data_IF_368744937664
#
_entry.id   IF_368744937664
#
_cell.length_a   1.000
_cell.length_b   1.000
_cell.length_c   1.000
_cell.angle_alpha   90.00
_cell.angle_beta   90.00
_cell.angle_gamma   90.00
#
_symmetry.space_group_name_H-M   'P 1'
#
loop_
_entity.id
_entity.type
_entity.pdbx_description
1 polymer ?
#
# COMPACT_ATOMS: atom_id res chain seq x y z
N UNK A 1 9.30 69.02 -8.52
CA UNK A 1 10.53 69.43 -7.04
C UNK A 1 9.73 68.71 -6.08
N UNK A 2 10.42 67.76 -5.42
CA UNK A 2 10.41 67.21 -4.03
C UNK A 2 9.41 67.16 -3.59
N UNK A 3 9.10 65.72 -2.56
CA UNK A 3 9.50 64.65 -1.51
C UNK A 3 8.44 64.94 -0.20
N UNK A 4 7.80 64.09 0.35
CA UNK A 4 8.02 63.75 1.35
C UNK A 4 7.01 64.51 2.42
N UNK A 5 6.30 64.21 3.14
CA UNK A 5 6.00 63.97 4.19
C UNK A 5 4.89 63.54 4.89
N UNK A 6 3.85 62.56 5.27
CA UNK A 6 3.27 62.15 6.13
C UNK A 6 3.23 60.70 6.36
N UNK A 7 4.07 59.99 7.42
CA UNK A 7 4.43 58.79 7.58
C UNK A 7 3.36 58.52 8.77
N UNK A 8 2.86 57.25 8.90
CA UNK A 8 2.32 56.72 10.44
C UNK A 8 0.86 56.68 10.58
N UNK A 9 0.34 56.54 10.46
CA UNK A 9 -0.96 54.91 11.13
C UNK A 9 -1.42 53.83 10.75
N UNK A 10 -1.62 52.55 10.61
CA UNK A 10 -2.17 51.51 10.00
C UNK A 10 -1.19 50.79 10.06
N UNK A 11 -0.39 50.36 10.26
CA UNK A 11 0.74 48.92 10.08
C UNK A 11 0.15 47.96 11.63
N UNK A 12 -0.85 47.56 11.45
CA UNK A 12 -1.24 46.65 12.82
C UNK A 12 -2.44 45.77 13.12
N UNK A 13 -3.36 45.63 11.75
CA UNK A 13 -4.79 44.59 11.51
C UNK A 13 -4.68 44.21 10.31
N UNK A 14 -3.74 43.72 10.05
CA UNK A 14 -3.89 42.63 8.96
C UNK A 14 -2.58 41.58 9.26
N UNK A 15 -1.67 41.72 9.56
CA UNK A 15 -1.01 40.67 10.03
C UNK A 15 -1.33 39.78 10.94
N UNK A 16 -2.28 40.29 11.99
CA UNK A 16 -2.93 39.31 13.38
C UNK A 16 -4.65 38.36 12.54
N UNK A 17 -4.89 38.72 11.28
CA UNK A 17 -5.72 38.20 10.83
C UNK A 17 -5.50 36.77 9.95
N UNK A 18 -4.11 37.20 9.35
CA UNK A 18 -3.66 36.18 8.26
C UNK A 18 -2.96 35.40 9.04
N UNK A 19 -2.46 35.66 10.65
CA UNK A 19 -1.81 34.64 11.47
C UNK A 19 -2.81 33.75 12.32
N UNK A 20 -4.13 34.43 12.38
CA UNK A 20 -5.18 33.72 12.89
C UNK A 20 -6.22 32.78 11.87
N UNK A 21 -5.92 33.23 10.83
CA UNK A 21 -6.98 32.01 9.81
C UNK A 21 -5.72 31.29 9.45
N UNK A 22 -4.38 31.26 9.54
CA UNK A 22 -3.38 30.14 9.55
C UNK A 22 -2.77 29.64 10.55
N UNK A 23 -3.41 30.52 11.95
CA UNK A 23 -3.51 29.04 13.37
C UNK A 23 -4.45 28.24 13.07
N UNK A 24 -5.63 28.17 12.42
CA UNK A 24 -6.82 27.58 12.53
C UNK A 24 -6.94 26.74 11.21
N UNK A 25 -5.94 26.58 10.31
CA UNK A 25 -5.21 25.82 9.34
C UNK A 25 -5.25 24.60 9.45
N UNK A 26 -3.60 25.02 10.76
CA UNK A 26 -2.59 23.67 11.16
C UNK A 26 -3.62 23.31 12.46
N UNK A 27 -4.29 23.28 12.57
CA UNK A 27 -4.98 22.47 14.64
C UNK A 27 -5.75 21.57 13.47
N UNK A 28 -6.92 21.98 12.43
CA UNK A 28 -7.77 20.71 11.96
C UNK A 28 -6.87 19.20 11.45
N UNK A 29 -5.80 19.49 10.90
CA UNK A 29 -5.01 18.44 10.50
C UNK A 29 -4.87 17.13 11.58
N UNK A 30 -4.54 17.87 12.45
CA UNK A 30 -4.08 16.78 13.93
C UNK A 30 -4.99 16.00 14.77
N UNK A 31 -6.25 17.27 14.73
CA UNK A 31 -7.66 16.55 15.31
C UNK A 31 -8.19 15.50 14.58
N UNK A 32 -8.14 15.36 13.38
CA UNK A 32 -8.88 13.92 12.34
C UNK A 32 -7.57 12.85 12.45
N UNK A 33 -6.21 13.42 12.43
CA UNK A 33 -5.21 12.50 12.68
C UNK A 33 -5.51 11.53 14.27
N UNK A 34 -5.33 12.46 15.12
CA UNK A 34 -5.88 12.15 16.51
C UNK A 34 -7.01 11.06 16.68
N UNK A 35 -7.83 11.90 16.32
CA UNK A 35 -9.31 10.94 16.10
C UNK A 35 -9.03 9.43 15.75
N UNK A 36 -8.61 9.36 14.66
CA UNK A 36 -8.82 7.88 13.79
C UNK A 36 -7.28 7.40 13.95
N UNK A 37 -6.15 7.98 14.92
CA UNK A 37 -5.43 7.35 15.29
C UNK A 37 -5.40 5.82 15.61
N UNK A 38 -4.27 4.66 14.82
CA UNK A 38 -4.57 3.41 15.22
C UNK A 38 -5.64 2.68 14.82
N UNK A 39 -6.58 3.52 13.87
CA UNK A 39 -7.89 3.03 12.89
C UNK A 39 -7.31 2.45 11.46
N UNK A 40 -7.64 1.19 11.01
CA UNK A 40 -7.60 1.23 9.95
C UNK A 40 -8.57 1.97 9.06
N UNK A 41 -8.77 2.32 8.06
CA UNK A 41 -9.67 3.29 7.45
C UNK A 41 -9.65 2.64 6.29
N UNK A 42 -11.11 2.75 5.63
CA UNK A 42 -10.93 1.85 4.03
C UNK A 42 -11.90 3.38 3.09
N UNK A 43 -10.94 3.51 1.96
CA UNK A 43 -11.00 4.61 1.15
C UNK A 43 -12.43 4.83 0.33
N UNK A 44 -13.84 4.90 0.43
CA UNK A 44 -15.33 4.23 0.25
C UNK A 44 -15.14 4.74 -1.29
N UNK A 45 -14.59 6.30 -1.42
CA UNK A 45 -14.76 6.72 -2.80
C UNK A 45 -14.22 6.23 -4.10
N UNK A 46 -12.94 5.23 -3.83
CA UNK A 46 -12.04 4.91 -5.20
C UNK A 46 -12.32 3.47 -4.93
N UNK A 47 -11.42 2.45 -5.02
CA UNK A 47 -10.91 1.02 -4.91
C UNK A 47 -11.08 0.11 -4.11
N UNK A 48 -11.28 0.87 -2.39
CA UNK A 48 -11.74 0.54 -1.34
C UNK A 48 -10.14 -0.17 -0.58
N UNK A 49 -9.19 1.14 -1.26
CA UNK A 49 -8.18 1.06 -0.64
C UNK A 49 -8.00 1.40 0.84
N UNK A 50 -7.35 0.33 1.89
CA UNK A 50 -6.80 0.34 3.05
C UNK A 50 -5.79 1.10 3.54
N UNK A 51 -6.18 1.90 4.29
CA UNK A 51 -5.04 2.27 5.37
C UNK A 51 -5.11 2.60 6.69
N UNK A 52 -4.10 2.45 7.51
CA UNK A 52 -3.58 2.53 8.82
C UNK A 52 -3.06 3.65 9.22
N UNK A 53 -3.78 4.46 10.30
CA UNK A 53 -3.32 5.80 10.90
C UNK A 53 -2.52 5.29 11.81
N UNK A 54 -0.94 5.19 11.70
CA UNK A 54 0.10 5.23 13.12
C UNK A 54 -0.34 6.02 14.27
N UNK A 55 -0.44 5.55 15.09
CA UNK A 55 -0.40 6.07 16.70
C UNK A 55 0.91 6.82 17.02
N UNK A 56 1.83 6.61 16.41
CA UNK A 56 3.46 6.95 16.74
C UNK A 56 3.62 8.14 15.81
N UNK A 57 3.12 8.78 14.48
CA UNK A 57 3.30 9.68 14.22
C UNK A 57 2.50 10.36 13.43
N UNK A 58 1.09 9.58 13.75
CA UNK A 58 -0.20 10.11 13.23
C UNK A 58 -0.26 10.19 11.38
N UNK A 59 0.55 9.70 10.57
CA UNK A 59 0.50 9.58 9.83
C UNK A 59 -0.34 8.18 9.14
N UNK A 60 -1.00 8.35 8.04
CA UNK A 60 -1.23 7.33 7.13
C UNK A 60 -0.52 6.20 6.32
N UNK A 61 -0.81 5.17 6.62
CA UNK A 61 -0.05 4.02 5.69
C UNK A 61 -0.89 3.80 4.79
N UNK A 62 -0.26 3.38 3.64
CA UNK A 62 -0.97 2.49 2.44
C UNK A 62 -1.05 0.81 3.02
N UNK A 63 -2.05 0.15 3.25
CA UNK A 63 -1.41 -1.31 3.52
C UNK A 63 -1.58 -2.03 2.16
N UNK A 64 -1.74 -1.79 0.86
CA UNK A 64 -1.68 -2.40 -0.27
C UNK A 64 -2.11 -3.90 -0.21
N UNK A 65 -1.86 -4.50 -0.95
CA UNK A 65 -1.80 -6.15 -0.73
C UNK A 65 -1.64 -6.71 0.37
N UNK A 66 -1.98 -8.19 0.46
CA UNK A 66 -1.96 -8.64 1.89
C UNK A 66 0.02 -8.94 2.55
N UNK A 67 0.58 -9.16 1.50
CA UNK A 67 1.83 -9.22 2.15
C UNK A 67 2.47 -7.53 2.48
N UNK A 68 2.34 -6.39 2.02
CA UNK A 68 2.73 -5.46 1.84
C UNK A 68 2.12 -4.92 3.22
N UNK A 69 0.76 -5.12 3.18
CA UNK A 69 -0.03 -4.63 4.69
C UNK A 69 0.93 -5.60 6.04
N UNK A 70 0.85 -6.52 6.05
CA UNK A 70 1.71 -7.05 7.11
C UNK A 70 3.21 -7.11 6.74
N UNK A 71 3.93 -6.44 6.12
CA UNK A 71 5.24 -6.01 6.05
C UNK A 71 5.22 -4.58 6.97
N UNK A 72 4.18 -3.82 6.53
CA UNK A 72 3.86 -2.39 7.55
C UNK A 72 3.76 -2.66 8.54
N UNK A 73 2.68 -3.84 8.81
CA UNK A 73 2.69 -4.13 10.33
C UNK A 73 3.62 -4.48 10.96
N UNK A 74 4.22 -5.37 10.55
CA UNK A 74 5.76 -6.14 11.34
C UNK A 74 6.42 -4.78 11.51
N UNK A 75 6.45 -3.88 11.09
CA UNK A 75 7.84 -2.84 11.04
C UNK A 75 7.55 -1.52 11.70
N UNK A 76 6.24 -1.56 12.06
CA UNK A 76 5.07 -0.26 12.60
C UNK A 76 4.91 -1.18 14.21
N UNK A 77 5.06 -2.42 14.35
CA UNK A 77 4.86 -3.37 15.21
C UNK A 77 5.16 -2.93 16.75
N UNK A 78 4.72 -2.71 18.01
CA UNK A 78 4.78 -2.41 18.66
C UNK A 78 5.56 -4.09 19.63
N UNK A 79 6.25 -4.07 20.12
CA UNK A 79 7.28 -5.13 20.89
C UNK A 79 6.34 -4.79 21.99
N UNK A 80 5.84 -6.19 22.55
CA UNK A 80 5.12 -5.84 23.93
C UNK A 80 5.29 -7.65 25.09
N UNK A 81 5.41 -7.42 25.73
CA UNK A 81 5.51 -8.79 27.04
C UNK A 81 4.00 -9.56 26.63
N UNK A 82 4.24 -10.76 26.95
CA UNK A 82 3.51 -11.89 27.10
C UNK A 82 2.49 -11.61 28.28
N UNK A 83 3.40 -11.33 29.40
CA UNK A 83 2.23 -10.79 30.29
C UNK A 83 1.51 -9.40 30.19
N UNK A 84 2.21 -8.70 29.41
CA UNK A 84 1.39 -7.53 28.97
C UNK A 84 0.17 -7.35 28.45
N UNK A 85 0.30 -8.53 27.32
CA UNK A 85 -0.50 -9.28 25.98
C UNK A 85 -1.25 -9.68 27.15
N UNK A 86 -1.07 -10.61 28.10
CA UNK A 86 -2.35 -11.53 28.74
C UNK A 86 -3.16 -10.96 29.47
N UNK A 87 -2.96 -9.23 29.84
CA UNK A 87 -3.90 -7.82 30.08
C UNK A 87 -4.69 -7.35 29.30
N UNK A 88 -4.86 -7.64 28.22
CA UNK A 88 -5.67 -7.42 27.29
C UNK A 88 -6.78 -8.43 26.61
N UNK A 89 -7.86 -8.51 26.55
CA UNK A 89 -8.97 -8.93 26.27
C UNK A 89 -8.46 -9.95 24.80
N UNK A 90 -8.89 -10.81 24.11
CA UNK A 90 -8.64 -11.40 23.54
C UNK A 90 -9.93 -11.29 22.18
N UNK A 91 -9.80 -10.99 20.67
CA UNK A 91 -11.55 -11.03 20.04
C UNK A 91 -11.70 -12.31 19.68
N UNK A 92 -13.14 -12.59 19.58
CA UNK A 92 -13.77 -13.59 19.03
C UNK A 92 -13.57 -14.00 17.45
N UNK A 93 -12.70 -13.87 16.66
CA UNK A 93 -12.24 -13.18 15.27
C UNK A 93 -11.01 -13.91 14.95
N UNK A 94 -10.76 -14.91 13.89
CA UNK A 94 -9.55 -15.80 13.35
C UNK A 94 -9.19 -16.59 14.70
N UNK A 95 -9.81 -16.94 15.15
CA UNK A 95 -9.07 -17.71 16.25
C UNK A 95 -9.09 -19.08 15.90
N UNK A 96 -10.15 -20.06 14.82
CA UNK A 96 -9.72 -21.65 13.84
C UNK A 96 -9.37 -20.80 12.50
N UNK A 97 -8.75 -19.68 12.21
CA UNK A 97 -9.13 -20.05 11.13
C UNK A 97 -7.19 -20.82 10.12
N UNK A 98 -7.05 -21.45 10.57
CA UNK A 98 -5.78 -22.64 10.45
C UNK A 98 -5.87 -23.87 11.18
N UNK A 99 -5.29 -24.73 11.52
CA UNK A 99 -5.28 -26.03 11.65
C UNK A 99 -5.16 -26.15 13.37
N UNK A 100 -6.08 -26.79 13.80
CA UNK A 100 -6.87 -27.31 15.14
C UNK A 100 -6.77 -28.71 15.11
N UNK A 101 -6.02 -28.93 16.19
CA UNK A 101 -5.78 -30.39 16.35
C UNK A 101 -6.41 -31.04 17.40
N UNK A 102 -7.43 -30.59 18.19
CA UNK A 102 -7.78 -31.24 18.90
C UNK A 102 -9.31 -30.33 18.96
N UNK A 103 -9.65 -29.75 18.15
CA UNK A 103 -10.99 -29.16 17.88
C UNK A 103 -12.03 -28.65 19.38
N UNK A 104 -11.40 -27.63 19.93
CA UNK A 104 -11.65 -26.76 20.47
C UNK A 104 -12.10 -25.58 20.05
N UNK A 105 -12.00 -25.53 18.73
CA UNK A 105 -12.12 -23.68 17.88
C UNK A 105 -11.06 -22.92 18.30
N UNK A 106 -10.13 -23.69 18.47
CA UNK A 106 -8.69 -22.65 18.88
C UNK A 106 -7.91 -23.06 18.21
N UNK A 107 -7.18 -22.45 16.99
CA UNK A 107 -6.15 -22.90 16.37
C UNK A 107 -4.60 -23.42 16.98
N UNK A 108 -3.96 -24.21 16.22
CA UNK A 108 -2.70 -24.25 17.46
C UNK A 108 -1.66 -23.51 16.98
N UNK A 109 -1.80 -22.22 16.20
CA UNK A 109 -1.18 -21.01 16.06
C UNK A 109 -1.11 -20.13 16.81
N UNK A 110 -3.21 -20.08 17.27
CA UNK A 110 -3.52 -19.27 18.16
C UNK A 110 -2.62 -19.74 19.64
N UNK A 111 -3.28 -21.00 19.71
CA UNK A 111 -2.85 -22.31 21.09
C UNK A 111 -1.31 -21.37 21.42
N UNK A 112 -0.35 -21.75 20.74
CA UNK A 112 1.49 -21.51 20.35
C UNK A 112 1.55 -20.01 21.17
N UNK A 113 0.54 -19.13 20.98
CA UNK A 113 0.91 -17.56 21.27
C UNK A 113 0.28 -17.53 22.66
N UNK A 114 -0.58 -18.20 23.00
CA UNK A 114 -1.38 -18.42 24.38
C UNK A 114 -0.46 -19.22 25.54
N UNK A 115 0.57 -20.09 25.25
CA UNK A 115 1.06 -21.13 26.08
C UNK A 115 0.22 -22.48 26.16
N UNK A 116 -0.85 -22.20 25.40
CA UNK A 116 -1.77 -23.80 25.59
C UNK A 116 -1.18 -24.29 25.12
N UNK A 117 -1.58 -26.50 24.88
CA UNK A 117 -0.71 -27.38 24.45
C UNK A 117 -2.11 -27.73 23.24
N UNK A 118 -1.59 -27.61 22.03
CA UNK A 118 -2.44 -27.73 21.10
C UNK A 118 -3.04 -29.47 20.75
N UNK A 119 -3.11 -30.24 21.50
CA UNK A 119 -3.49 -31.72 21.39
C UNK A 119 -4.09 -31.63 22.52
N UNK A 120 -4.48 -30.59 23.30
CA UNK A 120 -5.66 -30.41 24.91
C UNK A 120 -6.20 -29.73 25.00
N UNK A 121 -7.52 -29.69 24.38
CA UNK A 121 -8.66 -28.64 24.62
C UNK A 121 -8.63 -28.54 25.83
N UNK A 122 -8.65 -28.31 26.85
CA UNK A 122 -8.45 -27.99 28.41
C UNK A 122 -7.02 -28.53 28.90
N UNK A 123 -5.64 -27.21 28.84
CA UNK A 123 -4.57 -27.14 28.56
C UNK A 123 -4.42 -27.34 30.06
N UNK A 124 -5.31 -26.82 31.42
CA UNK A 124 -5.20 -26.79 32.83
C UNK A 124 -6.05 -28.06 33.63
N UNK A 125 -6.71 -28.79 32.81
CA UNK A 125 -7.86 -29.76 32.99
C UNK A 125 -8.92 -29.46 34.50
N UNK A 126 -9.38 -28.27 33.82
CA UNK A 126 -10.01 -27.93 34.71
C UNK A 126 -11.90 -27.80 34.38
N UNK A 127 -11.94 -28.71 33.31
CA UNK A 127 -13.16 -28.75 32.89
C UNK A 127 -13.64 -27.97 32.03
N UNK A 128 -13.21 -26.83 31.32
CA UNK A 128 -13.42 -25.65 30.97
C UNK A 128 -11.88 -25.63 29.66
N UNK A 129 -12.70 -25.10 28.09
CA UNK A 129 -11.74 -25.77 27.21
C UNK A 129 -11.14 -24.02 27.17
N UNK A 130 -9.86 -24.45 26.57
CA UNK A 130 -9.09 -23.10 26.33
C UNK A 130 -9.65 -21.83 25.58
N UNK A 131 -10.18 -22.46 24.66
CA UNK A 131 -11.29 -21.32 24.09
C UNK A 131 -12.40 -20.80 24.81
N UNK A 132 -12.90 -21.72 24.87
CA UNK A 132 -14.46 -20.95 26.67
C UNK A 132 -13.86 -19.87 27.54
N UNK A 133 -12.63 -20.74 27.73
CA UNK A 133 -11.91 -19.54 29.14
C UNK A 133 -11.29 -18.15 28.86
N UNK A 134 -10.83 -18.33 27.80
CA UNK A 134 -10.20 -17.01 26.72
C UNK A 134 -11.50 -16.18 25.97
N UNK A 135 -12.46 -17.01 25.64
CA UNK A 135 -13.69 -15.89 25.46
C UNK A 135 -14.36 -15.07 26.71
N UNK A 136 -14.31 -16.17 28.15
CA UNK A 136 -14.74 -15.74 29.22
C UNK A 136 -14.08 -14.97 30.18
N UNK A 137 -13.00 -14.75 29.81
CA UNK A 137 -11.80 -13.99 30.80
C UNK A 137 -11.15 -14.75 32.16
N UNK A 138 -11.54 -16.06 31.41
CA UNK A 138 -10.20 -17.12 32.51
C UNK A 138 -9.11 -17.81 31.79
N UNK A 139 -8.30 -17.69 33.12
CA UNK A 139 -6.74 -18.27 32.14
C UNK A 139 -6.81 -19.97 31.89
N UNK A 140 -6.70 -20.24 30.81
CA UNK A 140 -6.37 -21.65 30.14
C UNK A 140 -5.00 -22.34 30.63
N UNK A 141 -4.25 -21.80 31.34
CA UNK A 141 -3.12 -22.13 31.92
C UNK A 141 -3.29 -22.44 33.78
N UNK A 142 -4.45 -22.16 33.94
CA UNK A 142 -4.87 -21.80 35.59
C UNK A 142 -6.09 -21.80 35.93
N UNK A 143 -6.58 -22.04 36.90
CA UNK A 143 -7.97 -21.54 37.40
C UNK A 143 -8.37 -20.26 37.95
N UNK A 144 -7.30 -19.19 37.71
CA UNK A 144 -7.56 -17.60 37.62
C UNK A 144 -7.87 -16.67 36.74
N UNK A 145 -8.84 -15.84 37.28
CA UNK A 145 -9.06 -14.90 35.83
C UNK A 145 -8.37 -14.03 35.42
N UNK A 146 -8.21 -13.87 34.44
CA UNK A 146 -7.60 -12.54 33.41
C UNK A 146 -7.70 -11.30 34.56
N UNK A 147 -6.74 -10.60 34.93
CA UNK A 147 -6.71 -9.39 35.39
C UNK A 147 -6.06 -8.36 34.62
N UNK A 148 -7.27 -7.92 33.36
CA UNK A 148 -7.29 -7.07 32.15
C UNK A 148 -6.74 -5.89 32.88
N UNK A 149 -5.57 -5.09 32.50
CA UNK A 149 -5.30 -3.67 32.95
C UNK A 149 -5.56 -2.67 31.88
N UNK A 150 -6.43 -1.43 32.12
CA UNK A 150 -7.34 -0.83 31.44
C UNK A 150 -5.85 0.26 31.35
N UNK A 151 -4.66 0.66 31.67
CA UNK A 151 -3.99 1.17 31.61
C UNK A 151 -2.92 0.92 30.38
N UNK A 152 -2.68 -0.38 30.23
CA UNK A 152 -1.52 -1.10 29.21
C UNK A 152 -3.13 -1.62 27.94
N UNK A 153 -3.93 -1.36 28.03
CA UNK A 153 -5.02 -1.37 26.83
C UNK A 153 -5.44 -0.02 26.11
N UNK A 154 -5.46 1.24 27.52
CA UNK A 154 -5.80 2.15 26.40
C UNK A 154 -4.42 2.68 26.23
N UNK A 155 -3.08 2.26 26.85
CA UNK A 155 -1.56 3.20 26.16
C UNK A 155 -1.35 2.04 24.97
N UNK A 156 -1.61 0.58 24.99
CA UNK A 156 -1.32 0.04 23.30
C UNK A 156 -2.49 0.12 22.39
N UNK A 157 -3.67 0.89 22.67
CA UNK A 157 -5.04 0.75 21.70
C UNK A 157 -4.20 1.61 20.69
N UNK A 158 -5.22 0.93 19.52
CA UNK A 158 -4.58 1.39 17.88
C UNK A 158 -3.34 0.76 17.33
N UNK A 159 -2.13 -0.15 18.42
CA UNK A 159 -0.71 -0.45 17.91
C UNK A 159 -1.24 -1.72 17.37
N UNK A 160 -0.63 -2.35 16.25
CA UNK A 160 -0.27 -3.61 16.39
C UNK A 160 0.90 -4.04 16.93
N UNK A 161 0.61 -5.59 17.58
CA UNK A 161 1.62 -5.98 18.94
C UNK A 161 2.51 -6.97 18.33
N UNK A 162 3.71 -6.91 18.98
CA UNK A 162 4.15 -7.85 18.45
C UNK A 162 4.83 -8.76 19.62
N UNK A 163 4.68 -9.80 19.67
CA UNK A 163 4.99 -10.71 20.92
C UNK A 163 6.65 -11.20 21.15
N UNK A 164 7.33 -10.11 22.16
CA UNK A 164 8.39 -10.39 21.87
C UNK A 164 9.06 -11.58 21.94
N UNK A 165 8.59 -12.37 23.22
CA UNK A 165 8.80 -13.65 23.93
C UNK A 165 8.59 -15.06 22.93
N UNK A 166 7.88 -14.29 21.74
CA UNK A 166 7.31 -15.95 21.12
C UNK A 166 7.90 -15.78 19.84
N UNK A 167 7.58 -16.67 18.74
CA UNK A 167 7.86 -16.39 17.16
C UNK A 167 7.75 -15.42 16.37
N UNK A 168 7.08 -13.75 16.95
CA UNK A 168 6.81 -12.66 16.84
C UNK A 168 5.51 -12.32 15.63
N UNK A 169 4.50 -13.59 16.54
CA UNK A 169 3.01 -13.59 16.69
C UNK A 169 2.68 -11.67 16.74
N UNK A 170 1.88 -11.55 15.57
CA UNK A 170 1.78 -9.84 15.74
C UNK A 170 -0.12 -10.10 15.69
N UNK A 171 -0.71 -9.10 16.39
CA UNK A 171 -1.68 -8.91 16.88
C UNK A 171 -2.07 -6.97 16.37
N UNK A 172 -3.37 -6.89 16.43
CA UNK A 172 -3.92 -5.66 16.56
C UNK A 172 -4.93 -5.20 17.57
N UNK A 173 -4.70 -4.55 18.31
CA UNK A 173 -5.12 -4.24 19.55
C UNK A 173 -6.34 -2.98 18.74
N UNK A 174 -7.67 -3.35 18.66
CA UNK A 174 -8.57 -2.01 17.56
C UNK A 174 -9.49 -1.28 18.92
N UNK A 175 -8.56 -0.07 17.84
CA UNK A 175 -9.20 1.13 19.72
C UNK A 175 -11.04 1.35 19.74
N UNK A 176 -11.53 0.50 18.74
CA UNK A 176 -13.31 0.86 19.15
C UNK A 176 -13.78 -0.23 19.90
N UNK A 177 -13.19 -1.50 20.70
CA UNK A 177 -13.63 -2.46 21.22
C UNK A 177 -12.97 -2.54 22.41
N UNK A 178 -11.17 -2.34 22.12
CA UNK A 178 -10.25 -2.36 22.92
C UNK A 178 -9.92 -4.27 23.17
N UNK A 179 -10.05 -4.66 22.30
CA UNK A 179 -9.60 -6.02 22.44
C UNK A 179 -8.55 -6.16 21.23
N UNK A 180 -7.55 -7.53 21.54
CA UNK A 180 -6.65 -7.55 20.23
C UNK A 180 -7.27 -9.13 19.52
N UNK A 181 -6.76 -8.35 18.28
CA UNK A 181 -7.17 -9.45 17.05
C UNK A 181 -6.14 -10.53 16.13
N UNK A 182 -6.13 -11.46 16.89
CA UNK A 182 -5.06 -12.30 15.97
C UNK A 182 -4.95 -11.59 14.50
N UNK A 183 -3.37 -11.83 14.18
CA UNK A 183 -3.29 -11.68 12.62
C UNK A 183 -2.77 -12.32 11.68
N UNK A 184 -2.30 -13.43 12.54
CA UNK A 184 -1.37 -14.89 11.63
C UNK A 184 -1.16 -14.39 10.60
N UNK A 185 -1.58 -14.57 9.18
CA UNK A 185 -1.27 -15.22 8.16
C UNK A 185 -1.54 -13.79 7.65
N UNK A 186 -0.55 -13.30 6.65
CA UNK A 186 -0.94 -12.04 5.22
C UNK A 186 -2.09 -12.11 5.16
N UNK A 187 -2.82 -13.02 4.69
CA UNK A 187 -4.45 -13.07 4.49
C UNK A 187 -5.72 -13.07 5.54
N UNK A 188 -4.65 -13.92 6.33
CA UNK A 188 -5.86 -13.43 8.01
C UNK A 188 -6.11 -12.09 8.63
N UNK A 189 -4.79 -11.70 8.68
CA UNK A 189 -4.37 -10.38 8.90
C UNK A 189 -5.10 -8.89 7.76
N UNK A 190 -5.29 -9.29 6.61
CA UNK A 190 -6.03 -8.34 5.43
C UNK A 190 -7.24 -8.95 5.39
N UNK A 191 -8.01 -9.98 5.32
CA UNK A 191 -9.40 -10.04 6.10
C UNK A 191 -10.23 -9.48 7.03
N UNK A 192 -9.37 -9.58 8.50
CA UNK A 192 -9.66 -8.96 9.80
C UNK A 192 -9.53 -7.49 9.70
N UNK A 193 -8.74 -7.05 9.11
CA UNK A 193 -8.75 -5.44 8.63
C UNK A 193 -9.55 -4.64 7.85
N UNK A 194 -9.87 -5.45 6.82
CA UNK A 194 -11.14 -5.08 5.86
C UNK A 194 -12.20 -5.60 6.76
N UNK A 195 -12.23 -6.42 7.42
CA UNK A 195 -13.79 -6.43 8.11
C UNK A 195 -13.58 -5.09 9.46
N UNK A 196 -13.42 -4.90 10.00
CA UNK A 196 -13.20 -3.63 11.04
C UNK A 196 -12.60 -2.51 10.31
N UNK A 197 -12.39 -2.37 9.52
CA UNK A 197 -11.91 -1.30 8.58
C UNK A 197 -13.12 -0.17 9.06
N UNK A 198 -12.53 0.92 8.90
CA UNK A 198 -13.55 2.28 9.32
C UNK A 198 -13.34 3.04 7.82
N UNK A 199 -14.96 3.39 7.21
CA UNK A 199 -15.05 3.78 6.03
C UNK A 199 -14.96 5.27 5.80
N UNK A 200 -14.35 5.96 4.96
CA UNK A 200 -13.77 7.39 4.80
C UNK A 200 -13.54 7.71 3.48
N UNK A 201 -14.36 8.97 3.23
CA UNK A 201 -14.10 9.81 1.95
C UNK A 201 -12.88 10.06 1.49
N UNK A 202 -12.29 10.70 0.19
CA UNK A 202 -11.12 11.00 -0.16
C UNK A 202 -10.51 12.14 0.31
N UNK A 203 -11.59 13.65 0.85
CA UNK A 203 -11.38 14.43 1.55
C UNK A 203 -10.90 14.40 3.22
N UNK A 204 -11.13 13.62 3.60
CA UNK A 204 -10.92 13.84 4.86
C UNK A 204 -9.58 12.71 5.04
N UNK A 205 -9.86 11.12 4.16
CA UNK A 205 -8.33 10.76 4.23
C UNK A 205 -7.45 11.93 4.22
N UNK A 206 -7.54 12.38 2.56
CA UNK A 206 -6.20 13.75 2.52
C UNK A 206 -6.07 14.57 3.28
N UNK A 207 -6.55 15.14 4.34
CA UNK A 207 -5.92 15.36 5.58
C UNK A 207 -5.43 14.85 6.65
N UNK A 208 -5.17 13.64 6.06
CA UNK A 208 -4.19 12.94 7.13
C UNK A 208 -2.95 12.73 6.43
N UNK A 209 -1.54 13.12 6.64
CA UNK A 209 -0.52 13.11 5.95
C UNK A 209 0.07 11.73 5.71
N UNK A 210 0.16 11.36 4.71
CA UNK A 210 0.42 10.15 4.42
C UNK A 210 2.06 10.08 4.55
N UNK A 211 2.67 9.07 5.56
CA UNK A 211 3.69 8.50 5.56
C UNK A 211 4.65 8.21 4.44
N UNK A 212 6.33 8.69 4.38
CA UNK A 212 7.25 8.34 3.23
C UNK A 212 7.56 7.01 4.16
N UNK A 213 6.44 6.08 3.92
CA UNK A 213 6.97 4.29 4.35
C UNK A 213 7.22 3.65 2.88
N UNK A 214 8.41 3.54 2.79
CA UNK A 214 9.22 2.51 1.84
C UNK A 214 9.22 1.02 2.73
N UNK A 215 7.89 0.11 2.70
CA UNK A 215 8.44 -1.11 3.03
C UNK A 215 9.78 -1.50 2.03
N UNK A 216 10.46 -2.70 2.42
CA UNK A 216 11.49 -2.79 1.76
C UNK A 216 11.09 -4.35 0.72
N UNK A 217 10.07 -3.70 0.10
CA UNK A 217 9.06 -4.60 -0.95
C UNK A 217 10.36 -5.61 -1.33
N UNK A 218 10.82 -6.53 -0.88
CA UNK A 218 10.90 -7.82 -0.99
C UNK A 218 10.79 -8.31 -2.50
N UNK A 219 10.77 -7.18 -3.50
CA UNK A 219 10.55 -7.95 -4.66
C UNK A 219 12.20 -7.44 -5.73
N UNK A 220 13.05 -7.67 -4.41
CA UNK A 220 14.64 -8.38 -4.61
C UNK A 220 15.25 -9.44 -5.33
N UNK A 221 14.26 -10.78 -5.27
CA UNK A 221 14.60 -11.59 -5.90
C UNK A 221 14.57 -11.39 -7.66
N UNK A 222 15.66 -11.17 -8.01
CA UNK A 222 16.03 -10.90 -9.46
C UNK A 222 15.44 -11.70 -10.18
N UNK A 223 15.64 -13.21 -9.59
CA UNK A 223 15.30 -14.57 -10.05
C UNK A 223 13.72 -14.43 -10.68
N UNK A 224 12.77 -14.02 -9.72
CA UNK A 224 11.53 -13.63 -9.63
C UNK A 224 10.92 -13.11 -10.40
N UNK A 225 11.74 -12.14 -10.87
CA UNK A 225 11.08 -10.72 -12.07
C UNK A 225 11.62 -10.71 -13.29
N UNK A 226 12.16 -11.90 -13.75
CA UNK A 226 12.48 -12.06 -15.46
C UNK A 226 13.46 -11.01 -15.80
N UNK A 227 14.52 -10.63 -15.05
CA UNK A 227 15.62 -9.24 -15.18
C UNK A 227 16.89 -10.02 -14.98
N UNK A 228 17.56 -9.59 -15.56
CA UNK A 228 19.12 -9.85 -15.50
C UNK A 228 19.92 -8.27 -15.50
N UNK A 229 20.91 -8.68 -14.96
CA UNK A 229 21.86 -6.95 -15.52
C UNK A 229 22.69 -7.20 -16.55
N UNK A 230 22.95 -6.44 -17.49
CA UNK A 230 23.42 -6.15 -18.86
C UNK A 230 25.04 -5.46 -18.25
N UNK A 231 26.12 -6.11 -19.43
CA UNK A 231 27.35 -5.89 -19.13
C UNK A 231 27.72 -3.73 -19.04
N UNK A 232 26.48 -3.34 -19.48
CA UNK A 232 26.43 -2.02 -19.18
C UNK A 232 25.94 -1.28 -17.98
N UNK A 233 25.37 -2.17 -17.26
CA UNK A 233 24.90 -1.97 -15.77
C UNK A 233 23.43 -1.66 -15.93
N UNK A 234 22.51 -1.55 -17.54
CA UNK A 234 21.12 -1.70 -17.38
C UNK A 234 20.51 -2.62 -16.93
N UNK A 235 19.22 -2.78 -16.46
CA UNK A 235 18.81 -3.50 -16.07
C UNK A 235 17.85 -4.26 -18.04
N UNK A 236 17.48 -5.60 -17.85
CA UNK A 236 17.24 -5.79 -19.28
C UNK A 236 15.36 -6.92 -18.08
N UNK A 237 14.61 -6.88 -18.93
CA UNK A 237 13.60 -7.73 -18.19
C UNK A 237 13.16 -8.55 -20.01
N UNK A 238 12.86 -10.08 -19.39
CA UNK A 238 12.40 -10.81 -20.14
C UNK A 238 10.77 -11.28 -20.33
N UNK A 239 9.80 -10.88 -20.87
CA UNK A 239 8.53 -11.41 -20.71
C UNK A 239 7.98 -12.68 -20.23
N UNK A 240 7.50 -13.33 -19.90
CA UNK A 240 6.76 -15.00 -20.01
C UNK A 240 7.30 -14.94 -20.96
N UNK A 241 7.65 -16.32 -21.27
CA UNK A 241 8.13 -17.52 -22.25
C UNK A 241 9.14 -16.46 -23.19
N UNK A 242 9.71 -15.28 -23.28
CA UNK A 242 10.22 -14.50 -23.71
C UNK A 242 9.71 -13.63 -25.07
N UNK A 243 8.59 -13.68 -25.26
CA UNK A 243 7.67 -13.14 -26.03
C UNK A 243 8.78 -11.75 -26.91
N UNK A 244 8.94 -11.19 -25.21
CA UNK A 244 9.76 -9.91 -25.63
C UNK A 244 10.86 -9.65 -24.30
N UNK A 245 11.93 -8.55 -25.12
CA UNK A 245 12.30 -8.22 -23.90
C UNK A 245 12.53 -6.54 -24.35
N UNK A 246 12.68 -5.90 -22.96
CA UNK A 246 13.85 -4.78 -23.01
C UNK A 246 14.67 -4.39 -22.13
N UNK A 247 15.01 -3.08 -21.91
CA UNK A 247 15.95 -2.48 -21.24
C UNK A 247 15.33 -1.59 -20.66
N UNK A 248 15.66 -1.18 -19.43
CA UNK A 248 15.51 -0.32 -18.15
C UNK A 248 16.66 0.03 -17.66
N UNK A 249 16.56 1.80 -16.92
CA UNK A 249 17.37 2.33 -15.66
C UNK A 249 17.47 1.06 -14.69
N UNK A 250 18.71 1.27 -14.03
CA UNK A 250 19.39 0.37 -12.81
C UNK A 250 18.35 0.84 -11.66
N UNK A 251 18.10 2.19 -11.33
CA UNK A 251 17.21 2.44 -10.49
C UNK A 251 15.70 2.06 -10.44
N UNK A 252 15.48 2.23 -11.53
CA UNK A 252 13.76 1.39 -11.72
C UNK A 252 13.28 0.24 -10.79
N UNK A 253 12.58 0.12 -10.89
CA UNK A 253 12.14 -1.29 -9.98
C UNK A 253 10.67 -1.69 -11.02
N UNK A 254 10.56 -3.16 -11.42
CA UNK A 254 9.51 -3.58 -12.10
C UNK A 254 8.75 -4.41 -10.55
N UNK A 255 7.14 -4.33 -10.85
CA UNK A 255 6.18 -4.44 -10.06
C UNK A 255 5.33 -5.43 -11.09
N UNK A 256 5.10 -6.70 -10.23
CA UNK A 256 3.72 -7.61 -11.13
C UNK A 256 2.66 -8.29 -10.60
N UNK A 257 1.18 -8.32 -11.18
CA UNK A 257 0.26 -8.24 -10.62
C UNK A 257 -0.25 -9.91 -10.56
N UNK A 258 -0.03 -10.76 -9.54
CA UNK A 258 -0.58 -11.78 -9.36
C UNK A 258 -2.08 -12.07 -10.35
N UNK A 259 -2.65 -11.19 -9.90
CA UNK A 259 -3.92 -11.26 -11.23
C UNK A 259 -4.22 -10.90 -12.73
N UNK A 260 -2.83 -10.07 -12.99
CA UNK A 260 -2.83 -9.83 -14.38
C UNK A 260 -1.21 -10.24 -14.78
N UNK A 261 -1.42 -11.84 -15.39
CA UNK A 261 0.00 -11.67 -15.70
C UNK A 261 0.46 -11.55 -16.81
N UNK A 262 0.10 -11.10 -17.58
CA UNK A 262 0.33 -10.16 -19.08
C UNK A 262 0.34 -8.42 -18.71
N UNK A 263 0.68 -8.05 -17.55
CA UNK A 263 0.89 -6.91 -17.00
C UNK A 263 2.02 -6.27 -16.29
N UNK A 264 2.93 -5.72 -16.17
CA UNK A 264 3.65 -5.01 -15.76
C UNK A 264 4.12 -3.45 -15.27
N UNK A 265 4.67 -3.51 -14.16
CA UNK A 265 4.84 -2.12 -14.00
C UNK A 265 6.22 -1.84 -13.76
N UNK A 266 6.65 -0.37 -14.35
CA UNK A 266 8.00 -0.09 -13.88
C UNK A 266 8.35 1.06 -13.28
N UNK A 267 8.76 1.20 -12.03
CA UNK A 267 8.43 2.65 -11.46
C UNK A 267 10.02 2.89 -10.80
N UNK A 268 10.63 4.27 -11.17
CA UNK A 268 11.39 4.85 -9.69
C UNK A 268 11.12 5.36 -8.77
N UNK A 269 9.77 5.09 -8.86
CA UNK A 269 8.76 6.11 -7.46
C UNK A 269 8.71 5.09 -6.11
N UNK A 270 9.14 5.46 -4.81
CA UNK A 270 9.00 4.32 -4.11
C UNK A 270 7.05 3.80 -3.34
N UNK A 271 6.39 5.43 -3.59
CA UNK A 271 5.12 5.00 -3.35
C UNK A 271 4.26 5.41 -4.63
N UNK A 272 4.18 6.54 -4.57
CA UNK A 272 2.98 7.13 -5.45
C UNK A 272 3.51 8.22 -6.29
N UNK A 273 3.76 8.01 -7.70
CA UNK A 273 4.66 9.01 -8.40
C UNK A 273 3.97 9.90 -8.80
N UNK A 274 3.06 10.25 -8.25
CA UNK A 274 2.64 11.87 -8.75
C UNK A 274 3.14 13.07 -7.60
N UNK A 275 2.30 12.39 -6.24
CA UNK A 275 2.92 13.16 -5.24
C UNK A 275 4.79 13.29 -5.04
N UNK A 276 5.67 12.27 -5.59
CA UNK A 276 6.94 12.27 -5.92
C UNK A 276 7.78 12.71 -6.87
N UNK A 277 7.20 13.56 -7.38
CA UNK A 277 6.79 13.78 -8.98
C UNK A 277 7.90 13.21 -9.53
N UNK A 278 7.31 11.75 -9.85
CA UNK A 278 8.22 10.53 -10.61
C UNK A 278 7.50 9.93 -11.79
N UNK A 279 7.71 9.03 -11.88
CA UNK A 279 7.19 8.06 -13.01
C UNK A 279 6.71 6.43 -12.97
N UNK A 280 5.52 6.30 -13.39
CA UNK A 280 5.25 5.10 -13.83
C UNK A 280 5.09 4.19 -15.48
N UNK A 281 5.70 3.66 -15.92
CA UNK A 281 5.53 3.04 -17.10
C UNK A 281 4.79 1.64 -16.78
N UNK A 282 3.36 1.65 -17.26
CA UNK A 282 2.94 0.06 -17.58
C UNK A 282 2.99 -0.42 -18.74
N UNK A 283 3.23 -1.56 -18.87
CA UNK A 283 3.78 -2.55 -20.55
C UNK A 283 2.52 -3.82 -20.09
N UNK A 284 1.30 -3.53 -21.38
CA UNK A 284 0.42 -4.53 -21.17
C UNK A 284 0.64 -5.46 -22.62
N UNK A 285 1.01 -7.24 -22.12
CA UNK A 285 1.03 -7.72 -23.30
C UNK A 285 -0.55 -7.98 -23.88
N UNK A 286 -1.03 -7.68 -25.04
CA UNK A 286 -2.37 -7.97 -25.31
C UNK A 286 -1.99 -8.98 -26.26
N UNK A 287 -2.83 -10.39 -26.18
CA UNK A 287 -3.01 -11.16 -27.40
C UNK A 287 -4.73 -11.32 -27.71
N UNK A 288 -4.73 -11.17 -29.01
CA UNK A 288 -6.18 -10.81 -29.62
C UNK A 288 -6.72 -12.15 -30.78
N UNK A 289 -7.98 -12.54 -30.56
CA UNK A 289 -8.29 -13.66 -31.56
C UNK A 289 -7.91 -13.31 -32.88
N UNK A 290 -8.19 -11.81 -33.25
CA UNK A 290 -8.02 -11.18 -34.71
C UNK A 290 -6.50 -10.57 -34.59
N UNK A 291 -6.25 -10.85 -36.06
CA UNK A 291 -5.06 -10.00 -36.10
C UNK A 291 -6.29 -8.17 -36.93
N UNK A 292 -5.73 -6.83 -35.97
CA UNK A 292 -6.24 -6.06 -35.83
C UNK A 292 -4.94 -5.03 -36.55
N UNK A 293 -5.53 -3.88 -37.11
CA UNK A 293 -5.06 -2.85 -37.48
C UNK A 293 -4.67 -1.70 -36.17
N UNK A 294 -3.34 -0.98 -36.30
CA UNK A 294 -3.30 0.00 -34.93
C UNK A 294 -4.22 1.08 -34.44
N UNK A 295 -4.87 1.40 -35.17
CA UNK A 295 -6.02 2.64 -35.03
C UNK A 295 -7.25 2.06 -34.38
N UNK A 296 -7.20 0.38 -34.33
CA UNK A 296 -8.07 0.33 -32.69
C UNK A 296 -7.51 0.49 -31.64
N UNK A 297 -6.29 0.25 -31.44
CA UNK A 297 -5.89 1.05 -30.08
C UNK A 297 -6.17 2.32 -29.86
N UNK A 298 -6.22 3.53 -30.59
CA UNK A 298 -6.78 4.70 -30.62
C UNK A 298 -7.34 4.63 -29.20
N UNK A 299 -6.71 6.10 -28.40
CA UNK A 299 -8.09 6.44 -27.28
C UNK A 299 -8.48 7.33 -27.76
N UNK A 300 -9.59 7.76 -27.74
CA UNK A 300 -10.54 8.81 -27.94
C UNK A 300 -9.82 10.37 -27.12
N UNK A 301 -10.36 11.27 -27.71
CA UNK A 301 -10.07 12.67 -27.00
C UNK A 301 -10.49 12.86 -25.54
N UNK A 302 -9.64 13.59 -24.95
CA UNK A 302 -10.16 13.30 -23.09
C UNK A 302 -10.93 14.88 -23.02
N UNK A 303 -12.22 14.88 -22.52
CA UNK A 303 -12.73 16.43 -22.22
C UNK A 303 -11.70 16.80 -21.21
N UNK A 304 -11.51 18.22 -21.79
CA UNK A 304 -10.98 19.21 -20.70
C UNK A 304 -9.16 18.58 -20.91
N UNK A 305 -9.03 17.26 -21.36
CA UNK A 305 -7.47 17.43 -21.34
C UNK A 305 -6.78 17.80 -22.85
N UNK A 306 -5.71 18.24 -23.22
CA UNK A 306 -5.18 18.58 -24.13
C UNK A 306 -4.18 17.27 -24.77
N UNK A 307 -4.67 17.25 -25.79
CA UNK A 307 -3.96 15.96 -26.94
C UNK A 307 -2.80 16.67 -27.44
N UNK A 308 -1.20 16.03 -27.53
CA UNK A 308 -0.11 16.43 -27.48
C UNK A 308 0.33 15.57 -28.92
N UNK A 309 -0.28 14.02 -28.95
CA UNK A 309 0.08 13.15 -30.19
C UNK A 309 -1.09 12.42 -29.96
N UNK A 310 -1.74 12.29 -31.32
CA UNK A 310 -2.79 10.45 -32.20
C UNK A 310 -1.76 10.84 -32.89
N UNK A 311 -0.92 10.07 -33.07
CA UNK A 311 -0.64 9.04 -34.68
C UNK A 311 0.18 7.73 -34.94
N UNK A 312 0.32 7.47 -36.13
CA UNK A 312 1.25 5.91 -36.32
C UNK A 312 2.36 6.63 -36.24
N UNK A 313 3.23 5.56 -35.72
CA UNK A 313 4.80 5.70 -35.01
C UNK A 313 5.49 4.92 -35.81
N UNK A 314 6.55 4.80 -35.97
CA UNK A 314 7.79 3.76 -35.94
C UNK A 314 8.67 3.18 -34.64
N UNK A 315 9.12 2.26 -34.02
CA UNK A 315 9.95 2.13 -32.96
C UNK A 315 10.61 0.97 -33.58
N UNK A 316 12.06 1.31 -33.98
CA UNK A 316 12.44 0.13 -35.01
C UNK A 316 12.22 -0.58 -35.69
N UNK A 317 11.71 -1.42 -35.89
CA UNK A 317 10.81 -2.73 -36.90
C UNK A 317 9.79 -2.37 -37.09
N UNK A 318 9.35 -2.03 -35.68
CA UNK A 318 7.87 -2.41 -35.46
C UNK A 318 6.91 -1.28 -35.36
N UNK A 319 5.83 -1.19 -36.34
CA UNK A 319 4.46 -0.19 -36.56
C UNK A 319 4.22 0.36 -35.54
N UNK A 320 3.84 0.84 -34.71
CA UNK A 320 3.09 1.51 -33.47
C UNK A 320 2.27 2.55 -33.50
N UNK A 321 1.53 2.93 -32.47
CA UNK A 321 0.19 3.71 -32.76
C UNK A 321 0.66 4.23 -31.40
N UNK A 322 1.00 6.04 -31.38
CA UNK A 322 0.88 6.83 -30.31
C UNK A 322 0.28 7.87 -29.83
N UNK A 323 -0.65 8.14 -28.19
CA UNK A 323 -1.60 8.96 -27.90
C UNK A 323 -0.35 9.70 -26.57
N UNK A 324 -0.44 11.07 -26.76
CA UNK A 324 -0.45 12.00 -25.72
C UNK A 324 -0.89 12.70 -24.92
N UNK A 325 -1.35 12.89 -23.52
CA UNK A 325 -2.52 13.93 -23.03
C UNK A 325 -1.48 14.80 -21.96
N UNK A 326 -1.73 15.72 -21.98
CA UNK A 326 -1.33 17.06 -20.84
C UNK A 326 -2.24 17.24 -19.95
N UNK A 327 -2.49 17.02 -18.69
CA UNK A 327 -3.42 16.93 -17.48
C UNK A 327 -2.55 18.44 -17.01
N UNK A 328 -3.48 19.44 -16.00
CA UNK A 328 -2.91 20.26 -14.84
C UNK A 328 -1.70 19.98 -14.15
N UNK A 329 -1.80 18.51 -13.68
CA UNK A 329 -0.83 17.99 -12.92
C UNK A 329 0.01 16.99 -13.37
N UNK A 330 -0.19 16.16 -14.85
CA UNK A 330 0.31 14.36 -14.71
C UNK A 330 0.49 14.77 -16.63
N UNK A 331 1.30 14.12 -17.00
CA UNK A 331 1.56 13.90 -18.47
C UNK A 331 1.43 12.32 -18.80
N UNK A 332 0.63 11.91 -19.60
CA UNK A 332 0.27 10.89 -20.13
C UNK A 332 0.80 10.12 -21.72
N UNK A 333 1.58 9.29 -21.35
CA UNK A 333 2.02 8.73 -23.14
C UNK A 333 1.89 7.32 -22.98
N UNK A 334 1.29 6.70 -24.42
CA UNK A 334 1.00 5.44 -24.78
C UNK A 334 1.37 4.96 -25.65
N UNK A 335 2.20 4.08 -25.93
CA UNK A 335 2.74 3.14 -27.54
C UNK A 335 2.16 2.17 -27.43
N UNK A 336 1.37 1.50 -28.44
CA UNK A 336 1.20 0.72 -28.69
C UNK A 336 1.95 0.45 -30.21
N UNK A 337 2.69 -1.28 -30.02
CA UNK A 337 3.40 -1.89 -30.52
C UNK A 337 2.53 -2.74 -31.32
N UNK A 338 2.20 -2.99 -32.59
CA UNK A 338 2.39 -4.76 -32.90
C UNK A 338 3.87 -5.62 -33.01
N UNK A 339 3.56 -6.65 -32.29
CA UNK A 339 4.49 -7.20 -32.14
C UNK A 339 5.10 -8.43 -32.98
N UNK A 340 3.98 -8.92 -32.96
CA UNK A 340 3.81 -10.13 -34.47
C UNK A 340 2.25 -9.90 -34.72
N UNK A 341 1.42 -11.17 -35.25
CA UNK A 341 0.09 -11.44 -36.04
C UNK A 341 -0.59 -11.37 -34.47
N UNK A 342 -1.87 -10.78 -34.52
CA UNK A 342 -2.55 -11.02 -33.06
C UNK A 342 -1.39 -10.63 -31.19
N UNK A 343 -0.97 -9.93 -31.64
CA UNK A 343 0.23 -9.68 -30.49
C UNK A 343 0.45 -8.24 -30.81
N UNK A 344 0.65 -7.58 -29.52
CA UNK A 344 0.68 -5.95 -29.37
C UNK A 344 1.15 -5.82 -28.05
N UNK A 345 1.98 -5.03 -27.92
CA UNK A 345 2.65 -4.62 -26.63
C UNK A 345 1.90 -3.30 -26.77
N UNK A 346 1.55 -2.85 -25.46
CA UNK A 346 0.80 -1.18 -25.03
C UNK A 346 1.73 -1.09 -23.72
N UNK A 347 2.44 -0.26 -24.11
CA UNK A 347 3.48 0.75 -23.00
C UNK A 347 3.18 2.11 -23.03
N UNK A 348 2.34 2.55 -21.41
CA UNK A 348 1.84 3.70 -20.43
C UNK A 348 2.70 4.39 -20.13
N UNK A 349 3.32 5.50 -20.24
CA UNK A 349 4.19 6.40 -19.08
C UNK A 349 3.16 7.41 -18.28
N UNK A 350 2.99 7.53 -17.24
CA UNK A 350 2.13 8.32 -16.51
C UNK A 350 3.40 9.13 -15.77
N UNK A 351 3.68 10.18 -15.42
CA UNK A 351 4.47 10.79 -14.61
C UNK A 351 3.78 12.53 -14.00
N UNK A 352 4.35 13.06 -13.13
CA UNK A 352 4.12 14.30 -13.17
C UNK A 352 4.82 15.80 -13.91
N UNK A 353 4.17 16.47 -14.07
CA UNK A 353 3.46 17.45 -15.46
C UNK A 353 5.08 17.92 -15.32
N UNK A 354 5.56 18.28 -13.78
CA UNK A 354 6.67 19.09 -13.67
C UNK A 354 8.23 18.35 -14.34
N UNK A 355 8.32 16.88 -14.87
CA UNK A 355 9.41 16.17 -14.92
C UNK A 355 9.35 15.46 -15.95
N UNK A 356 8.27 15.65 -16.75
CA UNK A 356 7.93 14.98 -17.82
C UNK A 356 9.15 14.74 -19.31
N UNK A 357 9.42 16.01 -19.51
CA UNK A 357 10.94 15.86 -20.22
C UNK A 357 11.81 14.47 -19.98
N UNK A 358 12.01 14.47 -18.45
CA UNK A 358 13.42 13.22 -18.08
C UNK A 358 12.67 12.21 -17.92
N UNK A 359 11.08 11.61 -17.59
CA UNK A 359 10.69 10.71 -17.66
C UNK A 359 10.54 9.78 -19.35
N UNK A 360 9.92 10.75 -20.56
CA UNK A 360 9.61 10.69 -21.74
C UNK A 360 10.56 10.38 -22.44
N UNK A 361 12.17 10.65 -22.16
CA UNK A 361 13.53 10.21 -22.21
C UNK A 361 13.63 8.61 -21.85
N UNK A 362 13.11 8.82 -20.72
CA UNK A 362 13.51 6.96 -19.92
C UNK A 362 12.64 6.15 -20.88
N UNK A 363 11.39 6.92 -21.31
CA UNK A 363 10.51 5.69 -21.58
C UNK A 363 10.65 5.55 -23.88
N UNK A 364 11.16 6.48 -24.11
CA UNK A 364 11.45 6.53 -25.52
C UNK A 364 12.71 5.67 -25.46
N UNK A 365 13.71 5.52 -24.33
CA UNK A 365 14.87 4.97 -24.82
C UNK A 365 14.37 3.43 -24.58
N UNK A 366 13.30 3.07 -23.34
CA UNK A 366 13.12 1.97 -23.29
C UNK A 366 12.25 1.26 -24.61
N UNK A 367 11.55 2.15 -25.18
CA UNK A 367 10.65 2.01 -26.50
C UNK A 367 11.90 1.19 -27.25
N UNK A 368 12.99 1.85 -27.52
CA UNK A 368 13.73 1.67 -28.56
C UNK A 368 14.57 0.15 -28.26
N UNK A 369 15.15 -0.12 -27.27
CA UNK A 369 15.63 -1.43 -26.93
C UNK A 369 14.63 -2.49 -26.97
N UNK A 370 13.44 -2.26 -27.42
CA UNK A 370 12.62 -3.80 -27.06
C UNK A 370 12.97 -4.66 -28.90
N UNK A 371 12.90 -5.76 -28.03
CA UNK A 371 13.05 -6.62 -28.91
C UNK A 371 11.95 -8.51 -28.98
N UNK A 372 11.51 -9.22 -29.97
CA UNK A 372 10.80 -9.72 -30.37
C UNK A 372 11.60 -10.82 -29.76
N UNK A 373 11.17 -12.63 -29.62
CA UNK A 373 11.69 -13.84 -30.03
C UNK A 373 10.61 -14.37 -30.97
#
# INVERSE_FOLDING_TARGET
MNKHKAKILITLTVIATISFAWKNHILAETTLAEKLKGKIVLQVESHGEAWYIFPGDYKRYFLGRPKDAFAIMKELGKGVSNDDLKKIPIADANLNNSVDSDLDELSDAVENSQGTDPKNPDSDHDSYNDKEELMNGYSPLGKDRLNYDNKIIQKLSGYILIQAQGKGEAWYLNPKDLKRYYLGTPEDAFEIMKKIGLGINNLNLFRISQADFNPIYTSENIKNNFTTTTPSGTRKYSSNQEIYTFEYPPVWRIRKFEDSPNQIQLTDATRDFIVEKKAVIINYLITTETDYELDIFRVENKTGVATLSDREVKIGEFSGYENSYDYPLAYEKTTTIKLKPKQFLRVSLVTAKSNNNYYEKIYDDLLKTITVK
#
